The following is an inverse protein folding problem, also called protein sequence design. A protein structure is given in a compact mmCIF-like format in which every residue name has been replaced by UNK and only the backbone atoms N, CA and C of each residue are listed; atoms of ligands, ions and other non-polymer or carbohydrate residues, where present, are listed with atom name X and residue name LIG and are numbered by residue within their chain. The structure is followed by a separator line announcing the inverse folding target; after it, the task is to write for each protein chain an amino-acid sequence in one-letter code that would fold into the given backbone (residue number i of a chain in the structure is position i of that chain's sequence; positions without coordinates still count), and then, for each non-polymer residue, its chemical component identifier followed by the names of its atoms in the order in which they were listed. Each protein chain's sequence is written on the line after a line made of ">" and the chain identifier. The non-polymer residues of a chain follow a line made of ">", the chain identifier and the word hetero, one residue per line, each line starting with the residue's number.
data_IF_915587990610
#
_entry.id   IF_915587990610
#
_cell.length_a   1.000
_cell.length_b   1.000
_cell.length_c   1.000
_cell.angle_alpha   90.00
_cell.angle_beta   90.00
_cell.angle_gamma   90.00
#
_symmetry.space_group_name_H-M   'P 1'
#
loop_
_entity.id
_entity.type
_entity.pdbx_description
1 polymer ?
#
# COMPACT_ATOMS: atom_id res chain seq x y z
N UNK A 1 -51.35 -24.14 37.32
CA UNK A 1 -51.14 -24.36 35.92
C UNK A 1 -49.97 -24.03 35.52
N UNK A 2 -49.23 -25.10 35.97
CA UNK A 2 -48.91 -26.54 35.58
C UNK A 2 -48.42 -25.87 33.88
N UNK A 3 -47.15 -26.43 33.34
CA UNK A 3 -46.64 -27.33 33.63
C UNK A 3 -44.56 -26.83 32.85
N UNK A 4 -43.51 -27.09 33.44
CA UNK A 4 -43.01 -27.91 33.43
C UNK A 4 -42.05 -27.87 31.98
N UNK A 5 -40.97 -27.96 31.57
CA UNK A 5 -39.89 -28.73 32.84
C UNK A 5 -38.16 -27.95 32.44
N UNK A 6 -37.15 -28.57 33.16
CA UNK A 6 -35.90 -29.21 33.02
C UNK A 6 -35.18 -28.63 32.00
N UNK A 7 -33.82 -27.76 32.54
CA UNK A 7 -32.62 -28.23 33.34
C UNK A 7 -31.63 -29.03 32.12
N UNK A 8 -30.46 -29.24 32.16
CA UNK A 8 -29.14 -28.35 33.08
C UNK A 8 -28.24 -29.35 32.82
N UNK A 9 -26.91 -28.48 32.28
CA UNK A 9 -25.55 -29.57 32.31
C UNK A 9 -25.15 -30.37 31.53
N UNK A 10 -23.91 -30.29 31.03
CA UNK A 10 -22.54 -30.38 31.22
C UNK A 10 -21.91 -30.76 30.06
N UNK A 11 -20.41 -29.97 29.86
CA UNK A 11 -19.08 -30.86 29.93
C UNK A 11 -19.17 -32.05 28.68
N UNK A 12 -17.73 -32.00 27.63
CA UNK A 12 -17.17 -32.79 27.28
C UNK A 12 -16.29 -32.38 26.66
N UNK A 13 -14.82 -32.88 26.86
CA UNK A 13 -13.93 -32.15 26.20
C UNK A 13 -13.29 -33.78 25.43
N UNK A 14 -13.10 -33.72 23.95
CA UNK A 14 -12.30 -35.03 24.02
C UNK A 14 -10.87 -34.97 22.78
N UNK A 15 -9.95 -35.13 23.23
CA UNK A 15 -8.63 -35.21 22.62
C UNK A 15 -8.15 -36.94 22.63
N UNK A 16 -8.55 -37.49 20.89
CA UNK A 16 -8.11 -38.87 20.87
C UNK A 16 -7.71 -39.01 19.56
N UNK A 17 -6.49 -38.69 18.63
CA UNK A 17 -6.14 -39.84 18.06
C UNK A 17 -4.57 -39.81 18.23
N UNK A 18 -4.70 -41.72 18.43
CA UNK A 18 -3.12 -42.12 18.59
C UNK A 18 -3.43 -43.28 17.54
N UNK A 19 -2.29 -43.56 16.79
CA UNK A 19 -2.37 -45.09 16.01
C UNK A 19 -1.06 -44.36 14.87
N UNK A 20 0.12 -44.97 15.02
CA UNK A 20 0.98 -46.22 15.40
C UNK A 20 1.18 -46.61 13.79
N UNK A 21 1.98 -46.67 13.24
CA UNK A 21 2.83 -47.54 11.73
C UNK A 21 3.76 -47.39 11.87
N UNK A 22 4.83 -48.03 11.78
CA UNK A 22 6.45 -48.47 11.66
C UNK A 22 6.12 -48.57 10.18
N UNK A 23 7.56 -48.48 9.44
CA UNK A 23 8.58 -49.22 8.87
C UNK A 23 9.89 -48.80 8.56
N UNK A 24 10.81 -49.70 9.49
CA UNK A 24 12.34 -49.52 9.16
C UNK A 24 12.64 -49.28 7.86
N UNK A 25 13.96 -48.50 7.62
CA UNK A 25 14.88 -48.71 7.13
C UNK A 25 16.23 -48.52 7.31
N UNK A 26 16.89 -49.58 7.18
CA UNK A 26 18.25 -49.99 7.90
C UNK A 26 19.54 -49.23 7.48
N UNK A 27 20.39 -49.47 8.26
CA UNK A 27 21.61 -48.45 8.02
C UNK A 27 22.71 -49.40 7.01
N UNK A 28 22.92 -49.11 5.96
CA UNK A 28 24.16 -49.73 5.30
C UNK A 28 26.03 -49.04 5.35
N UNK A 29 26.75 -49.40 6.29
CA UNK A 29 27.88 -49.21 6.73
C UNK A 29 28.55 -49.88 4.68
N UNK A 30 29.18 -48.99 4.55
CA UNK A 30 30.31 -49.57 3.43
C UNK A 30 31.76 -48.86 3.43
N UNK A 31 32.68 -49.30 4.44
CA UNK A 31 33.89 -49.37 4.13
C UNK A 31 34.77 -49.63 3.01
N UNK A 32 35.67 -48.94 2.32
CA UNK A 32 37.00 -49.12 1.89
C UNK A 32 36.85 -49.10 0.38
N UNK A 33 37.58 -48.52 -0.45
CA UNK A 33 38.48 -49.05 -1.51
C UNK A 33 38.63 -47.35 -2.24
N UNK A 34 40.38 -47.34 -1.68
CA UNK A 34 41.48 -47.68 -2.51
C UNK A 34 41.94 -46.78 -3.57
N UNK A 35 43.25 -46.04 -3.25
CA UNK A 35 43.49 -45.03 -3.58
C UNK A 35 44.23 -45.43 -4.97
N UNK A 36 44.06 -44.78 -6.12
CA UNK A 36 45.29 -44.09 -7.08
C UNK A 36 45.32 -42.78 -7.50
N UNK A 37 46.42 -42.29 -7.30
CA UNK A 37 46.92 -41.06 -7.86
C UNK A 37 46.99 -41.43 -9.78
N UNK A 38 46.39 -40.70 -10.04
CA UNK A 38 46.83 -40.40 -11.35
C UNK A 38 46.82 -38.83 -12.15
N UNK A 39 48.46 -38.06 -11.98
CA UNK A 39 48.55 -37.63 -13.22
C UNK A 39 48.05 -36.27 -13.72
N UNK A 40 49.21 -35.25 -13.59
CA UNK A 40 48.47 -33.99 -14.14
C UNK A 40 48.29 -33.62 -15.39
N UNK A 41 47.48 -33.62 -16.13
CA UNK A 41 47.22 -32.86 -17.29
C UNK A 41 46.40 -32.07 -17.85
N UNK A 42 47.69 -30.52 -17.91
CA UNK A 42 47.21 -29.30 -17.99
C UNK A 42 46.68 -29.21 -19.41
N UNK A 43 45.42 -28.47 -19.69
CA UNK A 43 44.64 -28.71 -20.96
C UNK A 43 44.30 -27.31 -20.42
N UNK A 44 44.59 -25.99 -21.75
CA UNK A 44 44.38 -25.10 -22.33
C UNK A 44 43.69 -24.13 -21.85
N UNK A 45 44.35 -22.73 -21.51
CA UNK A 45 43.23 -21.53 -21.62
C UNK A 45 42.25 -21.71 -22.87
N UNK A 46 40.96 -21.40 -22.54
CA UNK A 46 40.10 -21.10 -23.55
C UNK A 46 40.22 -19.96 -23.24
N UNK A 47 40.35 -18.82 -24.30
CA UNK A 47 39.94 -17.54 -24.37
C UNK A 47 38.56 -17.42 -24.08
N UNK A 48 37.47 -16.78 -23.34
CA UNK A 48 36.20 -16.63 -23.35
C UNK A 48 35.83 -15.43 -23.94
N UNK A 49 36.53 -15.27 -25.69
CA UNK A 49 35.49 -13.67 -26.17
C UNK A 49 34.59 -13.82 -25.50
N UNK A 50 34.26 -12.37 -25.76
CA UNK A 50 32.79 -11.59 -25.12
C UNK A 50 31.71 -12.06 -26.29
N UNK A 51 30.86 -13.05 -25.74
CA UNK A 51 29.84 -13.37 -26.74
C UNK A 51 28.87 -12.77 -26.51
N UNK A 52 28.28 -11.44 -26.95
CA UNK A 52 27.15 -11.04 -26.94
C UNK A 52 25.50 -11.67 -27.30
N UNK A 53 25.11 -12.35 -25.93
CA UNK A 53 24.21 -13.54 -26.62
C UNK A 53 22.98 -13.05 -26.44
N UNK A 54 22.67 -12.21 -27.14
CA UNK A 54 21.33 -11.74 -27.54
C UNK A 54 20.92 -12.69 -28.30
N UNK A 55 19.83 -13.90 -27.69
CA UNK A 55 19.16 -14.36 -28.66
C UNK A 55 18.05 -14.09 -29.28
N UNK A 56 18.79 -13.57 -30.74
CA UNK A 56 17.67 -13.51 -32.09
C UNK A 56 18.00 -11.41 -32.08
N UNK A 57 18.72 -11.07 -31.99
CA UNK A 57 19.06 -9.71 -32.08
C UNK A 57 18.00 -8.63 -31.36
N UNK A 58 17.34 -8.87 -30.42
CA UNK A 58 16.36 -8.41 -29.65
C UNK A 58 17.13 -8.17 -28.42
N UNK A 59 17.52 -6.49 -27.96
CA UNK A 59 18.18 -6.41 -26.83
C UNK A 59 17.64 -7.08 -25.05
N UNK A 60 18.85 -7.45 -25.07
CA UNK A 60 18.22 -8.26 -23.68
C UNK A 60 17.90 -6.54 -22.93
N UNK A 61 16.71 -7.00 -21.88
CA UNK A 61 16.77 -5.94 -20.68
C UNK A 61 18.32 -5.20 -19.28
N UNK A 62 18.61 -4.09 -19.95
CA UNK A 62 19.51 -3.97 -19.07
C UNK A 62 19.64 -4.04 -17.74
N UNK A 63 19.91 -4.87 -16.88
CA UNK A 63 19.90 -4.98 -15.52
C UNK A 63 20.69 -4.01 -14.47
N UNK A 64 20.77 -4.20 -13.28
CA UNK A 64 21.73 -3.43 -12.09
C UNK A 64 22.29 -4.87 -11.35
N UNK A 65 23.53 -4.12 -10.50
CA UNK A 65 24.53 -5.28 -9.93
C UNK A 65 23.45 -6.08 -8.79
N UNK A 66 23.59 -7.10 -8.60
CA UNK A 66 22.62 -7.37 -7.51
C UNK A 66 23.73 -8.42 -6.37
N UNK A 67 23.80 -8.86 -5.23
CA UNK A 67 24.38 -9.18 -4.36
C UNK A 67 24.65 -10.85 -4.22
N UNK A 68 24.57 -11.50 -5.42
CA UNK A 68 24.58 -12.69 -5.45
C UNK A 68 25.98 -12.27 -7.42
N UNK A 69 26.10 -11.26 -7.69
CA UNK A 69 26.96 -11.05 -8.89
C UNK A 69 25.53 -11.66 -9.93
N UNK A 70 24.58 -11.82 -10.19
CA UNK A 70 23.18 -11.81 -10.95
C UNK A 70 22.84 -10.64 -11.50
N UNK A 71 23.25 -10.49 -12.76
CA UNK A 71 22.27 -9.16 -13.68
C UNK A 71 20.91 -9.76 -13.41
N UNK A 72 19.76 -8.86 -13.09
CA UNK A 72 18.63 -8.90 -12.84
C UNK A 72 18.16 -8.09 -13.56
N UNK A 73 17.03 -8.07 -14.44
CA UNK A 73 15.69 -7.71 -15.71
C UNK A 73 15.73 -6.33 -14.84
N UNK A 74 15.20 -5.08 -15.66
CA UNK A 74 14.23 -4.46 -14.71
C UNK A 74 13.10 -4.50 -15.51
N UNK A 75 12.28 -4.23 -14.99
CA UNK A 75 10.70 -4.65 -14.93
C UNK A 75 10.59 -3.10 -14.84
N UNK A 76 9.89 -2.39 -16.47
CA UNK A 76 9.13 -0.91 -16.61
C UNK A 76 7.53 -1.73 -16.35
N UNK A 77 6.90 -1.00 -15.40
CA UNK A 77 5.20 -1.21 -14.85
C UNK A 77 5.04 0.68 -15.13
N UNK A 78 3.51 0.75 -15.26
CA UNK A 78 3.16 1.71 -15.58
C UNK A 78 1.38 1.36 -14.30
N UNK A 79 1.30 2.20 -13.35
CA UNK A 79 0.29 1.83 -12.54
C UNK A 79 -0.68 3.32 -12.62
N UNK A 80 -2.17 3.53 -13.00
CA UNK A 80 -3.11 4.29 -12.86
C UNK A 80 -3.40 4.67 -14.40
N UNK A 81 -3.64 5.37 -15.12
CA UNK A 81 -4.39 6.57 -14.09
C UNK A 81 -6.13 5.92 -13.51
N UNK A 82 -6.43 4.52 -14.06
CA UNK A 82 -7.56 4.10 -13.83
C UNK A 82 -7.78 3.07 -12.91
N UNK A 83 -6.78 2.79 -12.19
CA UNK A 83 -6.22 1.83 -11.30
C UNK A 83 -7.57 1.55 -10.28
N UNK A 84 -7.75 0.39 -9.56
CA UNK A 84 -8.68 0.08 -8.30
C UNK A 84 -7.84 0.61 -7.17
N UNK A 85 -8.93 1.47 -5.95
CA UNK A 85 -8.02 2.22 -5.03
C UNK A 85 -7.16 2.87 -5.38
N UNK A 86 -6.67 3.25 -6.46
CA UNK A 86 -6.00 4.24 -6.69
C UNK A 86 -6.35 5.96 -6.92
N UNK A 87 -5.54 6.86 -7.03
CA UNK A 87 -6.15 8.06 -7.10
C UNK A 87 -6.14 8.54 -8.45
N UNK A 88 -7.35 9.16 -8.52
CA UNK A 88 -7.86 9.23 -10.01
C UNK A 88 -6.88 10.43 -10.52
N UNK A 89 -6.72 9.96 -12.02
CA UNK A 89 -5.63 10.99 -12.65
C UNK A 89 -4.25 10.80 -12.38
N UNK A 90 -3.73 9.94 -10.88
CA UNK A 90 -2.20 9.56 -11.15
C UNK A 90 -2.15 8.76 -11.87
N UNK A 91 -0.82 8.83 -12.64
CA UNK A 91 0.70 7.49 -13.04
C UNK A 91 1.70 7.97 -12.15
N UNK A 92 1.99 6.43 -12.00
CA UNK A 92 3.33 6.46 -11.26
C UNK A 92 3.81 5.01 -12.31
N UNK A 93 4.78 5.61 -13.17
CA UNK A 93 5.71 5.11 -13.80
C UNK A 93 6.71 4.29 -12.66
N UNK A 94 7.00 3.35 -12.76
CA UNK A 94 7.97 2.48 -11.90
C UNK A 94 9.00 1.65 -12.93
N UNK A 95 10.06 1.65 -12.18
CA UNK A 95 11.29 0.83 -12.76
C UNK A 95 11.55 -0.40 -11.83
N UNK A 96 11.04 -1.19 -11.44
CA UNK A 96 11.40 -2.65 -10.71
C UNK A 96 12.91 -3.54 -11.01
N UNK A 97 13.40 -3.60 -10.23
CA UNK A 97 14.30 -4.93 -9.63
C UNK A 97 13.81 -5.72 -9.11
N UNK A 98 13.64 -7.32 -9.55
CA UNK A 98 12.97 -8.26 -8.88
C UNK A 98 11.54 -7.50 -8.27
N UNK A 99 10.99 -7.29 -6.99
CA UNK A 99 9.92 -6.90 -6.40
C UNK A 99 10.11 -5.77 -6.78
N UNK A 100 11.03 -5.07 -5.69
CA UNK A 100 11.38 -3.74 -5.56
C UNK A 100 11.56 -2.97 -6.46
N UNK A 101 11.42 -1.37 -6.47
CA UNK A 101 10.88 0.16 -6.95
C UNK A 101 12.03 0.50 -6.78
N UNK A 102 13.23 0.44 -7.97
CA UNK A 102 14.38 1.07 -8.05
C UNK A 102 14.59 2.54 -8.42
N UNK A 103 13.12 2.47 -8.99
CA UNK A 103 13.04 3.64 -9.48
C UNK A 103 11.87 4.57 -10.09
N UNK A 104 11.49 5.54 -10.21
CA UNK A 104 9.97 6.19 -10.08
C UNK A 104 9.80 7.69 -11.04
N UNK A 105 8.55 7.49 -11.29
CA UNK A 105 8.02 9.10 -12.22
C UNK A 105 6.74 9.12 -11.90
N UNK A 106 6.32 9.93 -11.60
CA UNK A 106 5.22 10.65 -11.16
C UNK A 106 4.73 11.57 -12.56
N UNK A 107 3.15 11.37 -13.02
CA UNK A 107 2.20 12.33 -13.95
C UNK A 107 0.72 12.73 -13.29
N UNK A 108 0.76 13.13 -14.03
CA UNK A 108 -1.07 13.65 -13.79
C UNK A 108 -1.85 13.57 -15.34
N UNK A 109 -2.76 12.92 -15.31
CA UNK A 109 -3.76 13.14 -16.75
C UNK A 109 -4.53 13.95 -16.05
N UNK A 110 -4.33 15.16 -16.60
CA UNK A 110 -4.83 16.57 -16.57
C UNK A 110 -6.61 16.36 -17.45
N UNK A 111 -8.07 16.55 -16.80
CA UNK A 111 -8.89 17.54 -17.51
C UNK A 111 -8.35 18.95 -17.30
N UNK A 112 -9.04 19.90 -18.23
CA UNK A 112 -8.86 21.31 -18.11
C UNK A 112 -9.65 21.70 -17.84
N UNK A 113 -8.80 22.58 -16.54
CA UNK A 113 -9.43 23.44 -15.38
C UNK A 113 -11.08 23.93 -14.85
N UNK A 114 -10.52 24.17 -13.94
CA UNK A 114 -11.22 25.25 -13.64
C UNK A 114 -10.69 26.31 -12.25
N UNK A 115 -10.02 27.43 -13.13
CA UNK A 115 -9.27 28.73 -11.48
C UNK A 115 -9.69 27.98 -10.60
N UNK A 116 -8.23 28.34 -9.76
CA UNK A 116 -8.08 28.04 -8.64
C UNK A 116 -8.22 29.94 -7.66
N UNK A 117 -9.76 29.77 -7.19
CA UNK A 117 -10.10 30.97 -6.60
C UNK A 117 -9.72 31.18 -4.96
N UNK A 118 -8.93 32.37 -4.74
CA UNK A 118 -8.24 32.61 -3.63
C UNK A 118 -9.36 32.43 -2.30
N UNK A 119 -9.11 32.08 -1.35
CA UNK A 119 -9.36 31.84 0.32
C UNK A 119 -11.19 32.03 0.36
N UNK A 120 -11.90 31.13 -0.11
CA UNK A 120 -13.64 30.86 0.11
C UNK A 120 -13.56 30.64 1.50
N UNK A 121 -14.39 31.25 2.33
CA UNK A 121 -14.93 30.91 3.23
C UNK A 121 -15.66 29.53 3.42
N UNK A 122 -15.16 28.84 3.71
CA UNK A 122 -15.37 27.05 3.57
C UNK A 122 -17.33 27.20 3.96
N UNK A 123 -17.78 26.63 2.95
CA UNK A 123 -19.56 26.66 2.83
C UNK A 123 -19.59 25.55 3.78
N UNK A 124 -20.77 25.28 4.64
CA UNK A 124 -21.28 23.81 5.19
C UNK A 124 -21.09 22.57 4.32
N UNK A 125 -21.43 22.83 2.74
CA UNK A 125 -21.57 21.77 1.86
C UNK A 125 -19.63 21.57 1.17
N UNK A 126 -18.76 22.54 1.76
CA UNK A 126 -17.43 22.63 1.10
C UNK A 126 -16.93 21.43 2.53
N UNK A 127 -17.17 21.37 4.01
CA UNK A 127 -16.61 20.91 4.88
C UNK A 127 -17.28 19.20 4.57
N UNK A 128 -18.78 19.01 4.19
CA UNK A 128 -18.70 17.95 3.66
C UNK A 128 -18.29 17.03 2.55
N UNK A 129 -18.04 17.56 1.24
CA UNK A 129 -17.40 17.37 0.37
C UNK A 129 -16.27 17.08 0.71
N UNK A 130 -15.28 17.86 1.28
CA UNK A 130 -14.18 17.35 2.22
C UNK A 130 -13.72 16.46 2.94
N UNK A 131 -14.70 16.08 3.92
CA UNK A 131 -15.26 14.93 4.75
C UNK A 131 -15.87 13.83 3.90
N UNK A 132 -16.26 13.77 3.06
CA UNK A 132 -16.73 12.10 2.06
C UNK A 132 -15.40 12.00 1.46
N UNK A 133 -14.96 13.08 0.41
CA UNK A 133 -13.13 12.68 0.17
C UNK A 133 -12.21 11.51 0.40
N UNK A 134 -12.23 12.20 1.90
CA UNK A 134 -10.94 11.33 3.25
C UNK A 134 -11.97 10.27 3.20
N UNK A 135 -13.36 10.12 3.62
CA UNK A 135 -13.59 8.61 3.71
C UNK A 135 -13.94 7.83 2.30
N UNK A 136 -13.65 8.28 1.37
CA UNK A 136 -13.12 7.45 -0.14
C UNK A 136 -11.93 7.28 0.06
N UNK A 137 -10.86 8.46 0.44
CA UNK A 137 -9.32 8.01 0.44
C UNK A 137 -9.36 6.92 1.73
N UNK A 138 -10.06 6.74 2.41
CA UNK A 138 -10.05 5.75 3.74
C UNK A 138 -10.31 4.38 3.12
N UNK A 139 -11.71 4.39 1.94
CA UNK A 139 -12.20 3.25 1.84
C UNK A 139 -11.27 2.84 0.72
N UNK A 140 -10.42 3.40 -0.07
CA UNK A 140 -9.58 2.92 -1.00
C UNK A 140 -8.30 2.38 -0.25
N UNK A 141 -7.82 2.96 0.88
CA UNK A 141 -6.56 2.10 1.62
C UNK A 141 -6.99 1.23 2.15
N UNK A 142 -8.51 0.75 3.20
CA UNK A 142 -9.21 -0.12 3.72
C UNK A 142 -9.41 -1.01 2.70
N UNK A 143 -9.30 -0.76 0.94
CA UNK A 143 -9.78 -1.72 -0.06
C UNK A 143 -8.45 -2.57 0.26
N UNK A 144 -7.54 -1.77 -0.18
CA UNK A 144 -6.30 -2.45 -0.48
C UNK A 144 -5.42 -3.37 0.19
N UNK A 145 -5.86 -2.81 1.61
CA UNK A 145 -5.37 -3.73 3.09
C UNK A 145 -6.44 -5.14 2.93
N UNK A 146 -7.17 -4.91 1.88
CA UNK A 146 -8.16 -6.36 2.07
C UNK A 146 -9.50 -6.25 3.45
N UNK A 147 -9.67 -5.27 4.21
CA UNK A 147 -10.24 -4.65 4.82
C UNK A 147 -11.90 -4.26 4.51
N UNK A 148 -12.49 -5.38 3.52
CA UNK A 148 -13.25 -4.91 2.54
C UNK A 148 -14.71 -4.36 3.40
N UNK A 149 -15.34 -5.30 4.49
CA UNK A 149 -16.46 -4.74 5.32
C UNK A 149 -16.00 -2.86 5.87
N UNK A 150 -14.53 -2.64 6.08
CA UNK A 150 -14.73 -0.88 6.74
C UNK A 150 -14.54 -0.25 5.61
N UNK A 151 -14.19 -1.03 4.51
CA UNK A 151 -13.87 -0.10 3.01
C UNK A 151 -15.67 0.23 2.40
N UNK A 152 -16.55 -0.72 2.60
CA UNK A 152 -17.79 -0.68 2.64
C UNK A 152 -18.69 0.83 3.47
N UNK A 153 -18.14 0.43 4.34
CA UNK A 153 -18.92 1.46 5.35
C UNK A 153 -18.80 3.06 5.27
N UNK A 154 -16.95 2.96 5.03
CA UNK A 154 -16.73 4.48 4.96
C UNK A 154 -17.51 4.85 3.56
N UNK A 155 -17.52 3.83 2.11
CA UNK A 155 -18.15 4.25 1.10
C UNK A 155 -19.74 4.89 1.13
N UNK A 156 -20.10 3.82 2.28
CA UNK A 156 -22.01 4.48 2.96
C UNK A 156 -21.96 5.89 3.72
N UNK A 157 -20.84 5.93 4.32
CA UNK A 157 -20.29 7.22 4.96
C UNK A 157 -20.24 8.31 3.94
N UNK A 158 -19.66 8.14 2.91
CA UNK A 158 -19.49 9.44 1.51
C UNK A 158 -20.69 9.31 1.33
N UNK A 159 -21.42 8.11 0.74
CA UNK A 159 -22.38 8.31 0.12
C UNK A 159 -23.79 8.99 0.46
N UNK A 160 -23.98 8.92 2.01
CA UNK A 160 -24.43 9.79 3.06
C UNK A 160 -24.22 10.96 3.09
N UNK A 161 -22.87 11.99 3.26
CA UNK A 161 -22.21 13.00 3.14
C UNK A 161 -22.59 13.81 2.29
N UNK A 162 -22.36 13.06 0.88
CA UNK A 162 -23.14 13.48 -0.54
C UNK A 162 -24.52 14.00 -0.90
N UNK A 163 -25.44 12.67 -0.56
CA UNK A 163 -26.49 12.68 -1.18
C UNK A 163 -27.93 12.60 -0.12
N UNK A 164 -27.17 12.93 0.66
CA UNK A 164 -28.78 12.65 2.08
C UNK A 164 -28.60 13.60 2.77
N UNK A 165 -29.62 14.48 3.47
CA UNK A 165 -30.25 15.66 4.13
C UNK A 165 -29.94 15.04 5.66
N UNK A 166 -29.42 14.30 6.24
CA UNK A 166 -29.36 13.46 7.31
C UNK A 166 -27.69 14.32 8.30
N UNK A 167 -27.97 15.26 9.05
CA UNK A 167 -27.03 15.76 9.32
C UNK A 167 -26.63 14.96 10.62
N UNK A 168 -26.53 14.12 11.45
CA UNK A 168 -26.28 13.45 12.21
C UNK A 168 -25.51 12.35 11.87
N UNK A 169 -26.28 11.70 11.13
CA UNK A 169 -26.54 10.06 11.08
C UNK A 169 -24.43 10.06 10.35
N UNK A 170 -24.08 10.52 9.54
CA UNK A 170 -22.62 10.02 9.14
C UNK A 170 -21.96 10.57 10.12
N UNK A 171 -21.74 11.74 11.36
CA UNK A 171 -21.01 11.21 12.22
C UNK A 171 -20.95 10.47 13.15
N UNK A 172 -22.26 9.72 13.66
CA UNK A 172 -22.27 8.66 14.48
C UNK A 172 -21.48 7.35 13.44
N UNK A 173 -21.69 7.17 12.62
CA UNK A 173 -21.63 5.89 11.51
C UNK A 173 -19.73 6.04 11.58
N UNK A 174 -19.59 7.34 11.29
CA UNK A 174 -17.65 7.61 11.16
C UNK A 174 -17.54 7.28 12.21
N UNK A 175 -17.68 8.03 13.63
CA UNK A 175 -17.34 7.53 15.04
C UNK A 175 -17.13 6.24 15.48
N UNK A 176 -18.34 5.49 14.70
CA UNK A 176 -18.08 4.29 15.25
C UNK A 176 -16.73 3.33 13.72
N UNK A 177 -16.88 3.79 12.75
CA UNK A 177 -15.89 3.54 11.87
C UNK A 177 -14.40 3.52 12.27
N UNK A 178 -14.39 4.67 13.25
CA UNK A 178 -12.68 4.73 14.00
C UNK A 178 -12.52 4.37 15.06
N UNK A 179 -13.27 3.92 15.81
CA UNK A 179 -13.63 3.08 16.54
C UNK A 179 -12.56 0.85 16.38
N UNK A 180 -13.53 1.04 14.97
CA UNK A 180 -13.41 -0.43 15.05
C UNK A 180 -12.23 -0.50 14.33
N UNK A 181 -11.96 0.80 13.35
CA UNK A 181 -10.16 0.65 12.63
C UNK A 181 -8.83 1.18 13.17
N UNK A 182 -9.43 1.63 14.75
CA UNK A 182 -8.07 2.34 15.61
C UNK A 182 -7.56 1.15 16.50
N UNK A 183 -8.83 0.38 16.76
CA UNK A 183 -8.66 -0.91 17.94
C UNK A 183 -8.41 -2.26 17.01
N UNK A 184 -8.60 -2.30 15.84
CA UNK A 184 -7.85 -3.81 15.47
C UNK A 184 -6.52 -3.59 15.04
N UNK A 185 -6.65 -4.95 15.83
CA UNK A 185 -4.57 -5.46 16.34
C UNK A 185 -3.90 -5.66 14.92
N UNK A 186 -5.23 -6.36 14.12
CA UNK A 186 -4.46 -6.55 12.66
C UNK A 186 -4.42 -5.76 11.67
N UNK A 187 -4.88 -4.69 11.69
CA UNK A 187 -5.06 -3.68 10.99
C UNK A 187 -3.81 -2.77 10.97
N UNK A 188 -3.36 -3.11 12.23
CA UNK A 188 -2.31 -2.47 13.13
C UNK A 188 -0.98 -2.98 12.70
N UNK A 189 -1.07 -4.36 13.03
CA UNK A 189 -0.33 -4.97 12.44
C UNK A 189 0.62 -5.05 10.88
N UNK A 190 -0.64 -4.77 9.85
CA UNK A 190 -0.45 -4.94 8.41
C UNK A 190 0.06 -3.57 8.06
N UNK A 191 -0.37 -2.35 8.62
CA UNK A 191 0.15 -1.10 7.63
C UNK A 191 0.96 -0.73 8.94
N UNK A 192 1.57 -1.22 9.76
CA UNK A 192 2.85 -0.65 10.57
C UNK A 192 4.15 -0.56 10.05
N UNK A 193 4.91 0.39 9.99
CA UNK A 193 6.09 0.58 9.65
C UNK A 193 6.33 0.47 8.27
N UNK A 194 4.95 0.68 7.68
CA UNK A 194 5.20 0.90 6.12
C UNK A 194 4.76 1.95 5.67
N UNK A 195 6.05 3.13 4.83
CA UNK A 195 6.50 4.27 4.52
C UNK A 195 6.28 4.96 5.77
N UNK A 196 6.97 4.83 6.28
CA UNK A 196 7.19 5.91 7.97
C UNK A 196 7.76 7.17 7.21
N UNK A 197 7.41 8.15 7.72
CA UNK A 197 7.62 9.76 7.53
C UNK A 197 7.70 9.97 9.45
N UNK A 198 9.13 10.88 9.53
CA UNK A 198 9.20 11.60 10.47
C UNK A 198 9.48 13.77 9.70
N UNK A 199 9.47 14.00 11.49
CA UNK A 199 9.93 15.41 10.71
C UNK A 199 10.18 16.02 9.84
N UNK A 200 11.54 15.11 9.58
CA UNK A 200 12.28 15.38 8.98
C UNK A 200 12.17 14.65 7.20
N UNK A 201 12.13 14.14 7.35
CA UNK A 201 11.80 13.78 6.12
C UNK A 201 10.44 14.67 5.72
N UNK A 202 9.57 14.78 6.36
CA UNK A 202 8.15 15.98 5.44
C UNK A 202 8.95 17.50 5.64
N UNK A 203 9.67 18.01 6.29
CA UNK A 203 10.41 18.92 6.10
C UNK A 203 11.21 19.28 5.01
N UNK A 204 12.63 17.98 4.45
CA UNK A 204 13.20 18.01 3.50
C UNK A 204 12.44 17.79 2.57
N UNK A 205 11.62 17.20 1.98
CA UNK A 205 9.86 16.65 1.07
C UNK A 205 9.10 17.94 1.14
N UNK A 206 9.17 19.34 2.12
CA UNK A 206 8.01 19.94 1.56
C UNK A 206 6.73 19.84 1.86
N UNK A 207 6.54 18.38 2.67
CA UNK A 207 5.31 17.55 3.23
C UNK A 207 4.41 18.48 4.36
N UNK A 208 3.09 18.13 4.41
CA UNK A 208 2.64 18.71 5.48
C UNK A 208 2.48 17.92 6.68
N UNK A 209 2.75 18.08 8.31
CA UNK A 209 3.23 17.61 9.16
C UNK A 209 1.55 16.58 9.28
N UNK A 210 0.77 16.84 8.51
CA UNK A 210 -0.24 15.50 8.94
C UNK A 210 -0.05 14.49 8.06
N UNK A 211 1.34 14.28 7.60
CA UNK A 211 1.31 12.66 6.83
C UNK A 211 2.45 12.37 7.78
N UNK A 212 2.68 12.31 9.51
CA UNK A 212 3.79 11.85 9.79
C UNK A 212 3.42 10.68 10.54
N UNK A 213 4.56 9.62 10.96
CA UNK A 213 3.85 8.32 11.00
C UNK A 213 4.02 7.36 9.69
N UNK A 214 3.42 6.20 10.14
CA UNK A 214 3.20 4.92 9.02
C UNK A 214 1.82 5.09 8.26
N UNK A 215 1.74 4.43 7.67
CA UNK A 215 0.50 4.38 6.51
C UNK A 215 -1.33 4.13 7.40
N UNK A 216 -0.81 3.71 8.86
CA UNK A 216 -1.93 3.76 9.86
C UNK A 216 -1.84 4.59 10.51
N UNK A 217 -0.88 5.48 10.53
CA UNK A 217 -1.06 6.74 11.77
C UNK A 217 -2.05 7.80 10.19
N UNK A 218 -1.25 7.49 9.43
CA UNK A 218 -2.38 8.49 8.12
C UNK A 218 -3.70 8.09 7.83
N UNK A 219 -4.11 6.65 7.73
CA UNK A 219 -5.25 6.29 8.02
C UNK A 219 -6.57 6.78 9.22
N UNK A 220 -5.48 6.63 10.39
CA UNK A 220 -6.41 7.51 11.10
C UNK A 220 -6.36 8.86 11.43
N UNK A 221 -5.35 9.74 10.81
CA UNK A 221 -5.24 11.33 10.43
C UNK A 221 -6.27 11.44 9.52
N UNK A 222 -6.71 10.80 8.35
CA UNK A 222 -7.84 10.66 7.44
C UNK A 222 -9.40 10.54 8.17
N UNK A 223 -9.68 9.87 9.06
CA UNK A 223 -10.82 9.44 9.48
C UNK A 223 -11.10 10.73 10.21
N UNK A 224 -10.18 10.87 11.78
CA UNK A 224 -10.26 12.08 12.46
C UNK A 224 -10.64 13.58 11.87
N UNK A 225 -9.67 13.80 10.44
CA UNK A 225 -9.94 15.14 9.89
C UNK A 225 -11.59 14.71 8.76
N UNK A 226 -11.55 13.87 8.16
CA UNK A 226 -13.34 14.21 8.39
C UNK A 226 -14.35 13.87 9.61
N UNK A 227 -13.91 13.32 10.19
CA UNK A 227 -14.65 13.32 12.12
C UNK A 227 -14.69 14.81 12.19
N UNK A 228 -13.95 15.53 12.41
CA UNK A 228 -13.52 17.39 12.94
C UNK A 228 -14.15 18.06 11.80
N UNK A 229 -14.20 17.71 10.04
CA UNK A 229 -15.05 18.55 9.24
C UNK A 229 -16.41 18.57 9.21
N UNK A 230 -16.70 17.25 9.60
CA UNK A 230 -18.26 17.10 9.87
C UNK A 230 -18.95 17.86 11.44
N UNK A 231 -17.93 18.20 12.59
CA UNK A 231 -18.23 18.53 13.48
C UNK A 231 -18.17 20.26 13.05
N UNK A 232 -17.32 20.99 12.22
CA UNK A 232 -17.43 22.34 11.46
C UNK A 232 -16.10 22.38 11.71
N UNK A 233 -15.24 21.93 12.28
CA UNK A 233 -13.89 22.43 12.25
C UNK A 233 -13.09 22.69 10.79
N UNK A 234 -12.72 23.37 10.83
CA UNK A 234 -12.18 23.41 9.49
C UNK A 234 -10.84 22.92 9.04
N UNK A 235 -10.42 22.74 8.08
CA UNK A 235 -9.02 21.94 7.78
C UNK A 235 -8.10 22.44 8.03
N UNK A 236 -7.18 22.16 9.36
CA UNK A 236 -5.54 22.78 9.51
C UNK A 236 -4.61 21.93 8.72
N UNK A 237 -3.96 23.36 7.91
CA UNK A 237 -3.37 22.89 6.65
C UNK A 237 -3.12 23.56 5.28
N UNK A 238 -2.08 23.57 4.47
CA UNK A 238 -2.35 23.62 2.95
C UNK A 238 -3.76 23.28 2.71
N UNK A 239 -4.80 23.96 1.89
CA UNK A 239 -5.27 23.46 0.99
C UNK A 239 -4.39 22.69 -0.32
N UNK A 240 -3.57 23.15 -0.97
CA UNK A 240 -2.43 22.49 -1.95
C UNK A 240 -1.85 21.04 -0.85
N UNK A 241 -2.60 20.52 -1.85
CA UNK A 241 -2.53 18.65 -1.30
C UNK A 241 -1.52 18.28 -1.74
N UNK A 242 -1.01 16.53 -1.13
CA UNK A 242 0.38 16.64 -1.54
C UNK A 242 0.84 16.80 -2.91
N UNK A 243 2.40 17.24 -2.71
CA UNK A 243 3.09 17.54 -4.04
C UNK A 243 3.16 16.18 -4.60
N UNK A 244 2.67 15.83 -5.88
CA UNK A 244 2.98 14.68 -6.52
C UNK A 244 4.08 14.49 -6.63
N UNK A 245 4.79 15.70 -6.64
CA UNK A 245 6.73 15.21 -7.20
C UNK A 245 7.52 14.57 -6.04
N UNK A 246 6.57 14.45 -4.90
CA UNK A 246 7.14 13.61 -3.89
C UNK A 246 6.82 12.23 -3.60
N UNK A 247 6.00 11.88 -4.75
CA UNK A 247 5.76 10.32 -4.41
C UNK A 247 7.00 9.46 -5.15
N UNK A 248 7.38 9.80 -5.93
CA UNK A 248 8.85 8.69 -6.89
C UNK A 248 9.50 8.40 -5.31
N UNK A 249 9.65 9.48 -4.60
CA UNK A 249 10.96 9.43 -3.36
C UNK A 249 10.63 8.57 -2.22
N UNK A 250 8.82 8.53 -2.10
CA UNK A 250 8.30 7.52 -1.71
C UNK A 250 8.09 6.01 -1.23
N UNK A 251 8.18 6.19 -2.83
CA UNK A 251 8.22 4.38 -3.06
C UNK A 251 9.03 3.84 -3.97
N UNK A 252 10.08 4.82 -3.71
CA UNK A 252 11.50 3.52 -4.30
C UNK A 252 11.87 2.86 -3.14
N UNK A 253 12.16 1.84 -2.85
CA UNK A 253 13.13 0.67 -1.90
C UNK A 253 11.52 0.07 -1.77
N UNK A 254 10.27 0.11 -1.77
CA UNK A 254 9.48 -0.94 -1.73
C UNK A 254 9.01 -1.60 -2.56
N UNK A 255 8.47 -2.31 -2.47
CA UNK A 255 7.42 -3.45 -3.14
C UNK A 255 6.27 -2.66 -3.94
N UNK A 256 5.67 -3.27 -5.01
CA UNK A 256 4.84 -2.75 -6.18
C UNK A 256 2.97 -2.63 -5.03
N UNK A 257 2.92 -3.79 -4.06
CA UNK A 257 1.86 -3.88 -3.27
C UNK A 257 1.89 -2.77 -1.58
N UNK A 258 3.09 -2.54 -1.17
CA UNK A 258 3.64 -1.87 -0.15
C UNK A 258 3.78 -0.37 -0.81
N UNK A 259 3.66 0.01 -2.11
CA UNK A 259 3.69 1.13 -2.78
C UNK A 259 2.39 1.70 -2.97
N UNK A 260 1.69 1.00 -3.49
CA UNK A 260 0.19 1.20 -4.03
C UNK A 260 -0.43 1.46 -2.31
N UNK A 261 -0.15 0.83 -0.91
CA UNK A 261 -0.69 1.25 0.39
C UNK A 261 0.13 2.57 0.76
N UNK A 262 1.23 2.91 0.33
CA UNK A 262 1.64 4.21 0.59
C UNK A 262 0.84 5.33 -0.01
N UNK A 263 0.85 5.20 -1.31
CA UNK A 263 0.06 6.58 -2.48
C UNK A 263 -1.06 6.22 -1.55
N UNK A 264 -1.82 5.32 -1.45
CA UNK A 264 -3.38 5.50 -0.61
C UNK A 264 -3.35 5.99 0.64
N UNK A 265 -2.27 6.39 1.12
CA UNK A 265 -2.25 6.94 2.66
C UNK A 265 -1.74 8.55 2.12
N UNK A 266 -1.73 8.74 1.56
CA UNK A 266 -1.02 10.61 1.26
C UNK A 266 -2.30 11.17 1.18
N UNK A 267 -3.39 11.27 1.12
CA UNK A 267 -4.91 11.69 1.14
C UNK A 267 -4.81 12.44 0.13
N UNK A 268 -4.18 11.94 -0.80
CA UNK A 268 -4.54 13.13 -2.37
C UNK A 268 -5.76 13.30 -2.46
N UNK A 269 -5.98 14.26 -3.38
CA UNK A 269 -7.13 14.94 -4.05
C UNK A 269 -7.24 14.71 -5.28
N UNK A 270 -7.54 13.65 -5.81
CA UNK A 270 -7.78 13.49 -7.16
C UNK A 270 -9.08 14.28 -7.68
N UNK A 271 -7.98 15.18 -8.63
CA UNK A 271 -8.24 16.79 -9.01
C UNK A 271 -7.35 17.99 -8.37
N UNK A 272 -6.61 17.94 -8.17
CA UNK A 272 -5.79 19.17 -7.48
C UNK A 272 -5.11 19.52 -9.17
N UNK A 273 -4.99 20.23 -9.52
CA UNK A 273 -4.39 21.25 -10.19
C UNK A 273 -3.84 21.96 -9.85
N UNK A 274 -1.93 21.55 -10.21
CA UNK A 274 -0.94 22.74 -10.28
C UNK A 274 -0.31 22.34 -11.35
N UNK A 275 0.69 23.21 -12.41
CA UNK A 275 2.19 23.23 -12.82
C UNK A 275 1.43 23.00 -14.82
N UNK A 276 1.62 24.07 -15.22
CA UNK A 276 1.59 24.15 -16.73
C UNK A 276 3.43 23.64 -17.12
N UNK A 277 2.88 22.47 -18.40
CA UNK A 277 4.18 21.92 -18.74
C UNK A 277 4.73 23.31 -19.68
N UNK A 278 5.38 24.31 -19.23
CA UNK A 278 6.29 25.28 -20.35
C UNK A 278 7.24 24.29 -21.03
N UNK A 279 6.59 23.81 -22.79
CA UNK A 279 7.63 23.13 -23.63
C UNK A 279 8.55 24.60 -23.90
N UNK A 280 9.32 24.21 -23.59
CA UNK A 280 10.65 25.27 -25.00
C UNK A 280 11.12 24.66 -25.91
#
# INVERSE_FOLDING_TARGET
>A
MSHAGHAAHADSEDVHHKGMGQSSHGAMTHEGHGGMEHGGMAHGGMEHGGMDMAPGGIPLASGGEDRDGLEMDFLHLRLGPVLAYWPAGLVLRCTLQGDVIVDAETSLVTATDPAAEPERRYAPEDLRRFAARRCDNAASLLGLAGWGDAASRARRIRDALLFTDDRDGPAGELERLRRVVGRSWWLRRSLHRIGPLDADDLARRGLPATMAGDVRDRLLAMLNHAANSIGGQRPAGSSLGVPVDAIPDLVRGWDLATARLIVASLDLDPLVTDREVSHA
#
